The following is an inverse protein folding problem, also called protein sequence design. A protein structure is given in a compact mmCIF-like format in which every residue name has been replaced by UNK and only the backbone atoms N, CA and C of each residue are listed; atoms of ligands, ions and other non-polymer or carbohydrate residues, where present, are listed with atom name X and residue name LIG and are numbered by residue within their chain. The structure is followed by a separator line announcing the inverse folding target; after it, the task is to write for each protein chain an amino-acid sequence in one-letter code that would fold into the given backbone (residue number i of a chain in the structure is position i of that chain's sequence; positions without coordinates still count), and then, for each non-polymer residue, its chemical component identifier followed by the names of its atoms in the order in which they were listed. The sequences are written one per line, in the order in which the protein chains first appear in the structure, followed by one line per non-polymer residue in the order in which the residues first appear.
data_IF_458988593846
#
_entry.id   IF_458988593846
#
_cell.length_a   1.000
_cell.length_b   1.000
_cell.length_c   1.000
_cell.angle_alpha   90.00
_cell.angle_beta   90.00
_cell.angle_gamma   90.00
#
_symmetry.space_group_name_H-M   'P 1'
#
loop_
_entity.id
_entity.type
_entity.pdbx_description
1 polymer ?
#
# COMPACT_ATOMS: atom_id res chain seq x y z
N UNK A 1 -18.15 9.86 -18.73
CA UNK A 1 -17.96 9.10 -17.37
C UNK A 1 -18.04 10.02 -16.42
N UNK A 2 -19.33 9.94 -16.24
CA UNK A 2 -20.13 11.00 -15.37
C UNK A 2 -18.91 11.96 -13.82
N UNK A 3 -18.23 12.72 -14.11
CA UNK A 3 -17.88 13.39 -12.94
C UNK A 3 -18.82 13.55 -11.76
N UNK A 4 -20.24 13.60 -11.48
CA UNK A 4 -21.28 13.57 -10.25
C UNK A 4 -20.96 12.26 -9.76
N UNK A 5 -20.58 10.87 -10.09
CA UNK A 5 -20.40 9.71 -9.41
C UNK A 5 -18.83 9.93 -8.44
N UNK A 6 -17.97 10.61 -8.79
CA UNK A 6 -16.87 10.89 -8.11
C UNK A 6 -16.94 11.52 -6.76
N UNK A 7 -17.68 12.72 -7.12
CA UNK A 7 -17.77 13.53 -5.89
C UNK A 7 -18.87 13.00 -4.80
N UNK A 8 -19.48 11.84 -5.52
CA UNK A 8 -20.33 10.93 -3.96
C UNK A 8 -19.56 10.58 -3.40
N UNK A 9 -18.65 9.68 -4.26
CA UNK A 9 -17.42 8.70 -3.16
C UNK A 9 -16.89 9.80 -2.58
N UNK A 10 -16.48 10.96 -2.59
CA UNK A 10 -15.50 11.77 -2.16
C UNK A 10 -16.25 12.53 -1.23
N UNK A 11 -17.80 12.51 -0.84
CA UNK A 11 -18.65 12.37 0.09
C UNK A 11 -18.69 11.47 1.24
N UNK A 12 -19.00 10.24 0.15
CA UNK A 12 -18.65 8.83 1.08
C UNK A 12 -17.40 8.72 2.01
N UNK A 13 -16.12 9.52 1.21
CA UNK A 13 -15.06 9.42 1.71
C UNK A 13 -14.26 10.47 2.68
N UNK A 14 -15.19 11.11 2.81
CA UNK A 14 -14.93 12.10 4.06
C UNK A 14 -16.17 12.24 5.26
N UNK A 15 -16.77 11.03 5.28
CA UNK A 15 -17.75 10.42 5.99
C UNK A 15 -17.29 9.32 6.72
N UNK A 16 -16.60 8.74 6.19
CA UNK A 16 -15.33 6.97 6.46
C UNK A 16 -14.56 7.43 7.69
N UNK A 17 -14.27 7.71 8.85
CA UNK A 17 -13.65 7.80 9.53
C UNK A 17 -12.17 6.48 9.24
N UNK A 18 -12.34 5.32 8.90
CA UNK A 18 -11.32 4.56 7.87
C UNK A 18 -10.88 5.39 6.70
N UNK A 19 -11.15 5.68 5.90
CA UNK A 19 -10.51 6.06 4.96
C UNK A 19 -9.98 7.72 5.27
N UNK A 20 -10.45 8.26 5.83
CA UNK A 20 -9.84 9.22 6.39
C UNK A 20 -8.32 9.41 7.03
N UNK A 21 -8.63 7.99 8.05
CA UNK A 21 -6.85 7.39 8.61
C UNK A 21 -6.14 6.86 7.39
N UNK A 22 -6.90 5.97 6.04
CA UNK A 22 -6.01 5.56 5.12
C UNK A 22 -5.36 6.84 4.36
N UNK A 23 -5.81 7.97 4.35
CA UNK A 23 -5.58 8.86 3.29
C UNK A 23 -4.03 9.63 4.55
N UNK A 24 -4.12 9.58 5.68
CA UNK A 24 -3.26 10.12 6.72
C UNK A 24 -1.99 9.30 6.66
N UNK A 25 -2.05 7.90 6.78
CA UNK A 25 -1.15 6.32 6.22
C UNK A 25 0.80 7.25 5.95
N UNK A 26 0.49 7.79 4.47
CA UNK A 26 1.69 8.34 4.26
C UNK A 26 2.18 9.38 4.51
N UNK A 27 1.62 10.40 5.53
CA UNK A 27 2.41 11.13 6.48
C UNK A 27 2.37 10.87 7.84
N UNK A 28 2.25 10.07 8.51
CA UNK A 28 2.08 9.42 9.50
C UNK A 28 3.49 8.70 9.34
N UNK A 29 3.59 7.81 8.24
CA UNK A 29 4.74 6.77 8.00
C UNK A 29 6.01 7.64 8.14
N UNK A 30 5.56 8.96 7.18
CA UNK A 30 6.57 10.21 6.82
C UNK A 30 7.08 10.97 8.07
N UNK A 31 6.46 11.01 9.06
CA UNK A 31 6.76 11.65 10.28
C UNK A 31 7.31 10.37 11.19
N UNK A 32 7.38 9.62 11.40
CA UNK A 32 7.90 8.61 12.06
C UNK A 32 9.21 8.37 11.23
N UNK A 33 9.17 7.97 9.74
CA UNK A 33 10.42 7.97 9.63
C UNK A 33 11.58 9.51 9.98
N UNK A 34 11.08 10.63 10.00
CA UNK A 34 11.85 11.86 10.07
C UNK A 34 11.81 11.91 11.49
N UNK A 35 11.13 11.78 12.26
CA UNK A 35 10.97 11.90 13.67
C UNK A 35 11.51 10.84 14.76
N UNK A 36 11.02 9.39 15.07
CA UNK A 36 10.90 8.46 15.30
C UNK A 36 12.20 7.93 15.07
N UNK A 37 12.79 7.49 14.10
CA UNK A 37 13.78 6.62 13.66
C UNK A 37 15.31 7.59 14.23
N UNK A 38 15.80 8.48 13.85
CA UNK A 38 16.47 9.44 14.08
C UNK A 38 16.42 9.02 15.27
N UNK A 39 15.52 9.65 16.50
CA UNK A 39 15.53 9.73 17.78
C UNK A 39 16.27 7.95 17.90
N UNK A 40 15.72 6.91 17.63
CA UNK A 40 16.11 5.52 18.06
C UNK A 40 17.26 5.47 17.80
N UNK A 41 17.99 5.64 16.45
CA UNK A 41 18.92 5.84 16.24
C UNK A 41 20.25 6.36 17.26
N UNK A 42 19.90 7.66 17.69
CA UNK A 42 20.66 8.13 18.58
C UNK A 42 20.44 7.63 19.93
N UNK A 43 19.24 6.89 20.07
CA UNK A 43 19.27 6.07 21.86
C UNK A 43 20.40 5.07 21.76
N UNK A 44 20.10 4.43 20.51
CA UNK A 44 20.88 3.27 20.32
C UNK A 44 22.58 3.35 20.59
N UNK A 45 22.81 4.70 19.50
CA UNK A 45 24.10 4.65 19.63
C UNK A 45 24.65 5.09 21.07
N UNK A 46 24.04 5.79 21.99
CA UNK A 46 24.05 6.42 22.93
C UNK A 46 24.34 5.58 23.85
N UNK A 47 23.54 4.30 23.97
CA UNK A 47 23.37 3.19 24.85
C UNK A 47 24.26 2.02 24.85
N UNK A 48 24.22 1.59 23.24
CA UNK A 48 24.46 0.16 22.89
C UNK A 48 26.33 0.28 21.80
N UNK A 49 26.65 1.42 22.11
CA UNK A 49 27.44 2.06 20.75
C UNK A 49 27.42 0.79 19.18
N UNK A 50 26.25 1.00 19.09
CA UNK A 50 25.75 0.29 17.66
C UNK A 50 24.98 1.14 17.00
N UNK A 51 25.80 1.37 15.42
CA UNK A 51 25.22 2.27 14.70
C UNK A 51 24.32 1.79 13.84
N UNK A 52 23.12 2.08 13.45
CA UNK A 52 21.64 1.89 13.08
C UNK A 52 21.17 3.01 11.60
N UNK A 53 22.31 3.47 11.43
CA UNK A 53 22.21 4.50 9.92
C UNK A 53 22.09 3.68 9.17
N UNK A 54 22.98 2.39 8.72
CA UNK A 54 22.80 1.86 7.32
C UNK A 54 21.46 1.02 7.64
N UNK A 55 20.80 1.12 8.55
CA UNK A 55 19.38 0.51 8.20
C UNK A 55 17.93 1.50 8.10
N UNK A 56 18.93 2.97 7.91
CA UNK A 56 17.28 3.95 7.60
C UNK A 56 16.82 3.59 6.16
N UNK A 57 17.24 3.09 5.42
CA UNK A 57 16.38 3.31 4.08
C UNK A 57 15.77 1.85 3.90
N UNK A 58 16.35 0.99 4.42
CA UNK A 58 15.38 -0.17 4.73
C UNK A 58 14.22 -0.09 5.39
N UNK A 59 14.21 0.65 6.84
CA UNK A 59 13.17 0.86 7.02
C UNK A 59 12.08 1.78 6.34
N UNK A 60 12.51 2.79 5.59
CA UNK A 60 12.15 3.57 4.43
C UNK A 60 11.44 2.63 3.56
N UNK A 61 12.10 1.64 3.22
CA UNK A 61 11.12 0.89 2.00
C UNK A 61 10.05 -0.13 2.10
N UNK A 62 10.47 -0.80 3.82
CA UNK A 62 9.22 -1.15 4.68
C UNK A 62 8.21 -0.67 4.96
N UNK A 63 8.36 0.68 4.93
CA UNK A 63 6.99 1.62 5.10
C UNK A 63 6.48 1.97 4.08
N UNK A 64 7.28 2.33 3.59
CA UNK A 64 6.61 2.68 1.89
C UNK A 64 5.65 1.56 1.35
N UNK A 65 5.69 0.14 1.68
CA UNK A 65 5.56 -0.64 1.34
C UNK A 65 3.72 -0.68 2.35
N UNK A 66 3.78 -0.33 3.39
CA UNK A 66 2.54 -0.21 4.18
C UNK A 66 1.32 0.78 3.67
N UNK A 67 1.57 1.97 2.53
CA UNK A 67 0.93 2.79 1.63
C UNK A 67 0.09 1.78 1.29
N UNK A 68 0.12 0.75 -0.07
CA UNK A 68 -1.04 0.37 -0.86
C UNK A 68 -1.79 -0.81 -0.26
N UNK A 69 -0.79 -1.13 0.87
CA UNK A 69 -1.79 -1.92 1.83
C UNK A 69 -2.50 -1.62 2.40
N UNK A 70 -2.92 -0.44 3.03
CA UNK A 70 -3.42 0.17 3.75
C UNK A 70 -4.53 0.18 2.87
N UNK A 71 -4.28 0.96 1.60
CA UNK A 71 -5.47 1.76 0.57
C UNK A 71 -6.09 0.40 -0.05
N UNK A 72 -5.46 -0.62 -0.45
CA UNK A 72 -6.19 -1.83 -0.75
C UNK A 72 -6.71 -2.56 0.35
N UNK A 73 -6.89 -2.49 1.62
CA UNK A 73 -7.44 -3.05 2.38
C UNK A 73 -9.32 -2.37 2.66
N UNK A 74 -8.77 -0.65 2.71
CA UNK A 74 -10.02 0.01 2.81
C UNK A 74 -10.75 -0.03 1.93
N UNK A 75 -9.98 -0.49 0.64
CA UNK A 75 -11.64 -0.91 -0.49
C UNK A 75 -11.91 -1.46 -0.73
N UNK A 76 -11.19 -2.60 -0.32
CA UNK A 76 -11.41 -3.91 0.25
C UNK A 76 -12.62 -3.75 1.17
N UNK A 77 -12.87 -3.50 2.34
CA UNK A 77 -13.59 -3.90 2.87
C UNK A 77 -14.58 -2.65 2.57
N UNK A 78 -14.53 -1.54 1.80
CA UNK A 78 -15.77 -0.94 1.08
C UNK A 78 -16.60 -1.57 0.28
N UNK A 79 -15.71 -2.51 -0.33
CA UNK A 79 -16.45 -3.36 -1.49
C UNK A 79 -17.60 -4.57 -0.80
N UNK A 80 -16.52 -4.90 0.53
CA UNK A 80 -17.31 -6.13 1.19
C UNK A 80 -18.71 -5.14 1.65
N UNK A 81 -18.54 -4.53 2.68
CA UNK A 81 -19.52 -3.40 2.92
C UNK A 81 -21.11 -3.35 1.47
N UNK A 82 -20.56 -2.97 0.60
CA UNK A 82 -21.55 -2.66 -0.63
C UNK A 82 -22.30 -3.67 -1.02
N UNK A 83 -21.58 -4.74 -0.40
CA UNK A 83 -21.98 -6.26 -1.04
C UNK A 83 -22.90 -6.73 -0.16
N UNK A 84 -22.94 -6.51 1.03
CA UNK A 84 -23.71 -6.64 2.67
C UNK A 84 -24.20 -5.70 2.29
N UNK A 85 -24.83 -4.54 1.61
CA UNK A 85 -25.90 -3.59 1.87
C UNK A 85 -26.55 -3.84 0.51
N UNK A 86 -26.30 -4.94 -0.65
CA UNK A 86 -27.30 -5.41 -1.36
C UNK A 86 -26.82 -4.38 -2.93
N UNK A 87 -25.94 -3.21 -2.31
CA UNK A 87 -25.59 -2.39 -3.39
C UNK A 87 -24.79 -2.83 -4.84
N UNK A 88 -24.24 -3.82 -4.37
CA UNK A 88 -23.43 -4.52 -5.87
C UNK A 88 -24.63 -5.28 -6.48
N UNK A 89 -25.80 -5.79 -6.10
CA UNK A 89 -26.99 -6.43 -6.78
C UNK A 89 -28.44 -5.10 -7.68
N UNK A 90 -28.36 -3.79 -6.59
CA UNK A 90 -28.85 -3.04 -7.60
C UNK A 90 -27.78 -1.85 -8.54
N UNK A 91 -27.04 -2.61 -8.33
CA UNK A 91 -26.01 -2.30 -9.26
C UNK A 91 -26.01 -2.26 -10.86
N UNK A 92 -26.36 -3.74 -10.72
CA UNK A 92 -26.31 -5.09 -11.87
C UNK A 92 -27.36 -4.74 -12.86
N UNK A 93 -28.49 -4.24 -12.25
CA UNK A 93 -29.87 -3.28 -13.18
C UNK A 93 -29.48 -1.70 -13.27
N UNK A 94 -28.43 -1.18 -13.70
CA UNK A 94 -27.82 0.42 -13.79
C UNK A 94 -27.31 -0.47 -15.69
N UNK A 95 -27.09 0.95 -16.31
CA UNK A 95 -26.51 0.88 -17.73
C UNK A 95 -25.30 0.94 -17.54
N UNK A 96 -24.52 1.09 -16.18
CA UNK A 96 -23.16 0.65 -16.31
C UNK A 96 -22.73 -0.78 -15.82
N UNK A 97 -23.71 -1.51 -15.17
CA UNK A 97 -23.39 -2.38 -14.74
C UNK A 97 -22.20 -3.53 -13.86
N UNK A 98 -21.72 -4.09 -13.18
CA UNK A 98 -21.12 -4.54 -12.66
C UNK A 98 -19.63 -4.44 -12.87
N UNK A 99 -19.20 -4.38 -14.25
CA UNK A 99 -17.68 -4.14 -14.71
C UNK A 99 -17.49 -2.86 -14.94
N UNK A 100 -18.38 -1.89 -14.82
CA UNK A 100 -17.93 -0.19 -14.63
C UNK A 100 -17.76 0.06 -13.45
N UNK A 101 -18.48 -0.69 -12.73
CA UNK A 101 -18.55 -0.37 -11.33
C UNK A 101 -16.98 -1.07 -10.39
N UNK A 102 -16.66 -1.85 -10.74
CA UNK A 102 -15.37 -2.73 -10.34
C UNK A 102 -14.49 -2.06 -10.77
N UNK A 103 -14.15 -1.57 -12.10
CA UNK A 103 -13.04 -0.58 -12.96
C UNK A 103 -13.25 0.73 -11.79
N UNK A 104 -14.15 1.47 -11.20
CA UNK A 104 -13.77 2.72 -10.85
C UNK A 104 -13.23 2.38 -9.08
N UNK A 105 -14.09 0.93 -8.46
CA UNK A 105 -13.76 1.02 -7.46
C UNK A 105 -12.08 0.31 -7.20
N UNK A 106 -11.47 -0.55 -8.32
CA UNK A 106 -10.15 -0.22 -8.81
C UNK A 106 -9.71 0.90 -9.50
N UNK A 107 -9.85 1.69 -9.61
CA UNK A 107 -9.15 2.89 -10.08
C UNK A 107 -8.69 4.08 -8.88
N UNK A 108 -9.46 4.20 -8.17
CA UNK A 108 -9.43 4.89 -6.71
C UNK A 108 -7.90 4.00 -6.06
N UNK A 109 -8.45 3.45 -5.61
CA UNK A 109 -7.13 2.75 -4.86
C UNK A 109 -5.84 2.81 -5.07
N UNK A 110 -5.51 2.51 -6.78
CA UNK A 110 -4.35 2.65 -7.72
C UNK A 110 -3.82 3.75 -8.00
N UNK A 111 -4.94 5.10 -8.25
CA UNK A 111 -4.46 6.56 -8.15
C UNK A 111 -3.89 6.72 -6.57
N UNK A 112 -4.63 7.06 -5.84
CA UNK A 112 -4.32 7.35 -4.36
C UNK A 112 -3.13 6.72 -3.75
N UNK A 113 -2.91 5.38 -4.06
CA UNK A 113 -1.66 4.41 -3.74
C UNK A 113 -0.27 5.01 -4.58
N UNK A 114 -0.65 5.42 -5.64
CA UNK A 114 0.60 5.61 -6.80
C UNK A 114 0.93 7.52 -6.38
N UNK A 115 0.25 8.41 -6.11
CA UNK A 115 0.14 9.25 -5.75
C UNK A 115 1.14 9.80 -4.41
N UNK A 116 0.22 8.79 -3.32
CA UNK A 116 0.91 8.52 -1.93
C UNK A 116 2.32 8.36 -2.26
N UNK A 117 3.09 7.02 -2.77
CA UNK A 117 4.08 6.27 -2.65
C UNK A 117 5.10 7.18 -3.16
N UNK A 118 4.35 8.07 -4.24
CA UNK A 118 5.15 9.33 -5.07
C UNK A 118 5.93 10.38 -4.42
N UNK A 119 5.00 10.04 -3.37
CA UNK A 119 4.78 11.56 -2.11
C UNK A 119 6.35 11.36 -1.38
N UNK A 120 5.63 9.94 -0.85
CA UNK A 120 6.34 9.06 0.20
C UNK A 120 7.66 9.23 -0.43
N UNK A 121 8.14 8.58 -1.35
CA UNK A 121 9.75 8.68 -2.10
C UNK A 121 10.45 10.04 -1.69
N UNK A 122 9.66 10.61 -2.67
CA UNK A 122 10.67 12.19 -2.48
C UNK A 122 10.21 12.60 -1.13
N UNK A 123 10.09 12.85 -0.51
CA UNK A 123 9.65 13.38 0.86
C UNK A 123 10.64 12.81 1.55
N UNK A 124 11.17 11.44 1.41
CA UNK A 124 12.02 10.96 2.44
C UNK A 124 13.36 10.77 1.31
N UNK A 125 13.68 11.23 0.30
CA UNK A 125 14.54 11.38 -0.64
C UNK A 125 15.39 9.73 -0.87
N UNK A 126 14.35 8.88 -1.15
CA UNK A 126 14.32 7.37 -1.15
C UNK A 126 14.15 7.37 -2.73
N UNK A 127 14.67 8.58 -3.64
CA UNK A 127 14.50 8.58 -5.06
C UNK A 127 16.12 7.94 -5.68
N UNK A 128 17.57 8.60 -4.48
CA UNK A 128 18.92 8.12 -5.57
C UNK A 128 18.93 8.48 -6.83
N UNK A 129 19.51 7.76 -7.73
CA UNK A 129 19.68 8.25 -8.39
C UNK A 129 18.91 7.49 -9.83
N UNK A 130 17.80 7.32 -8.99
CA UNK A 130 16.59 7.19 -10.06
C UNK A 130 16.13 7.66 -11.05
N UNK A 131 15.70 7.48 -12.53
CA UNK A 131 15.29 8.47 -13.30
C UNK A 131 13.78 8.91 -13.17
N UNK A 132 13.42 9.75 -13.59
CA UNK A 132 11.60 9.96 -13.51
C UNK A 132 10.65 8.77 -13.85
N UNK A 133 11.10 8.09 -15.11
CA UNK A 133 10.62 7.38 -15.47
C UNK A 133 10.77 5.78 -14.95
N UNK A 134 11.56 5.73 -14.23
CA UNK A 134 12.22 4.54 -13.12
C UNK A 134 10.80 4.52 -12.10
N UNK A 135 10.90 5.84 -11.62
CA UNK A 135 10.69 6.29 -10.14
C UNK A 135 9.15 6.55 -10.51
N UNK A 136 8.47 6.55 -11.64
CA UNK A 136 6.74 6.56 -12.35
C UNK A 136 6.56 4.44 -11.98
N UNK A 137 7.29 4.13 -12.87
CA UNK A 137 7.44 2.18 -13.28
C UNK A 137 7.32 1.89 -11.40
N UNK A 138 8.29 2.05 -10.81
CA UNK A 138 8.50 1.47 -9.50
C UNK A 138 6.97 1.97 -8.63
N UNK A 139 6.50 3.31 -8.72
CA UNK A 139 5.35 3.62 -8.02
C UNK A 139 4.18 2.64 -8.76
N UNK A 140 4.00 2.38 -9.85
CA UNK A 140 2.70 1.99 -10.28
C UNK A 140 2.73 0.66 -10.00
N UNK A 141 4.50 -0.44 -9.75
CA UNK A 141 4.35 -1.74 -9.75
C UNK A 141 3.90 -1.61 -7.97
N UNK A 142 4.36 -0.55 -6.97
CA UNK A 142 3.97 -1.02 -5.87
C UNK A 142 2.65 -0.46 -5.53
N UNK A 143 1.91 0.43 -6.00
CA UNK A 143 0.91 0.75 -6.26
C UNK A 143 -0.50 -0.39 -6.49
N UNK A 144 0.43 -0.95 -7.37
CA UNK A 144 -0.97 -2.55 -7.95
C UNK A 144 -0.86 -3.21 -6.85
N UNK A 145 -0.70 -3.50 -6.21
CA UNK A 145 -0.40 -4.42 -4.39
C UNK A 145 -1.99 -3.52 -4.04
N UNK A 146 -2.30 -2.68 -4.11
CA UNK A 146 -3.55 -2.41 -3.67
C UNK A 146 -4.92 -2.79 -4.47
N UNK A 147 -4.54 -2.96 -5.24
CA UNK A 147 -5.59 -3.87 -6.48
C UNK A 147 -5.40 -4.97 -5.92
N UNK A 148 -4.33 -5.47 -5.76
CA UNK A 148 -4.69 -7.23 -5.39
C UNK A 148 -4.77 -7.45 -4.34
N UNK A 149 -4.72 -6.71 -3.12
CA UNK A 149 -5.42 -6.85 -1.91
C UNK A 149 -6.76 -6.79 -2.06
N UNK A 150 -7.33 -5.24 -2.70
CA UNK A 150 -8.52 -5.14 -3.12
C UNK A 150 -9.52 -6.37 -3.82
N UNK A 151 -8.80 -7.01 -4.85
CA UNK A 151 -9.50 -8.43 -5.31
C UNK A 151 -9.31 -9.38 -5.11
N UNK A 152 -8.20 -9.47 -3.70
CA UNK A 152 -8.91 -10.69 -2.89
C UNK A 152 -9.71 -10.62 -2.02
N UNK A 153 -9.44 -9.40 -1.31
CA UNK A 153 -10.87 -9.42 -0.45
C UNK A 153 -11.91 -9.46 -0.78
N UNK A 154 -12.18 -9.11 -2.10
CA UNK A 154 -13.39 -8.69 -2.93
C UNK A 154 -13.81 -10.51 -3.36
N UNK A 155 -12.98 -11.13 -3.81
CA UNK A 155 -13.20 -12.12 -4.47
C UNK A 155 -13.17 -13.65 -3.34
N UNK A 156 -12.27 -13.24 -2.28
CA UNK A 156 -12.37 -14.75 -0.96
C UNK A 156 -13.51 -14.19 0.28
N UNK A 157 -13.70 -13.20 0.50
CA UNK A 157 -14.40 -12.87 1.70
C UNK A 157 -15.89 -12.55 1.14
N UNK A 158 -16.67 -13.72 1.92
CA UNK A 158 -18.28 -13.55 1.30
C UNK A 158 -18.84 -12.53 2.03
N UNK A 159 -18.16 -11.94 3.22
CA UNK A 159 -18.81 -11.15 4.27
C UNK A 159 -17.76 -10.19 4.98
N UNK A 160 -17.84 -9.12 5.49
CA UNK A 160 -16.65 -8.18 6.43
C UNK A 160 -16.29 -9.02 7.45
N UNK A 161 -17.07 -9.82 8.14
CA UNK A 161 -16.28 -10.72 9.06
C UNK A 161 -15.28 -11.46 8.77
N UNK A 162 -15.47 -12.42 7.80
CA UNK A 162 -14.40 -13.31 6.72
C UNK A 162 -13.51 -12.01 6.52
N UNK A 163 -13.63 -10.94 5.87
CA UNK A 163 -12.40 -9.97 5.28
C UNK A 163 -11.91 -9.70 6.45
N UNK A 164 -12.24 -9.67 7.64
CA UNK A 164 -10.75 -9.51 8.78
C UNK A 164 -10.23 -10.33 8.53
N UNK A 165 -10.14 -11.67 9.28
CA UNK A 165 -9.96 -12.81 8.80
C UNK A 165 -8.92 -12.98 8.05
N UNK A 166 -9.38 -12.95 6.79
CA UNK A 166 -8.53 -13.05 5.32
C UNK A 166 -7.38 -12.55 5.40
N UNK A 167 -7.72 -10.72 5.61
CA UNK A 167 -6.62 -9.69 6.35
C UNK A 167 -5.64 -9.78 6.55
N UNK A 168 -6.10 -10.85 7.28
CA UNK A 168 -4.64 -11.00 8.53
C UNK A 168 -3.54 -11.80 8.03
N UNK A 169 -4.14 -12.38 6.98
CA UNK A 169 -2.88 -13.26 6.28
C UNK A 169 -2.13 -12.26 4.99
N UNK A 170 -2.76 -10.83 4.96
CA UNK A 170 -2.50 -10.44 3.82
C UNK A 170 -0.61 -9.99 4.37
N UNK A 171 -0.10 -9.80 5.84
CA UNK A 171 1.28 -10.05 6.69
C UNK A 171 2.21 -10.43 5.75
N UNK A 172 1.78 -11.87 4.93
CA UNK A 172 2.87 -12.49 4.84
C UNK A 172 3.48 -11.99 2.92
N UNK A 173 2.84 -10.86 2.39
CA UNK A 173 2.73 -10.21 1.31
C UNK A 173 4.29 -8.99 2.13
N UNK A 174 4.44 -8.83 2.75
CA UNK A 174 5.44 -7.76 3.53
C UNK A 174 6.90 -8.40 3.96
N UNK A 175 6.44 -9.96 3.55
CA UNK A 175 7.49 -10.86 4.03
C UNK A 175 8.85 -10.84 2.81
N UNK A 176 8.26 -10.65 1.73
CA UNK A 176 8.91 -10.92 0.36
C UNK A 176 10.33 -10.22 0.81
N UNK A 177 9.99 -8.28 0.67
CA UNK A 177 10.88 -7.67 0.95
C UNK A 177 12.03 -7.90 2.24
N UNK A 178 11.12 -8.87 3.27
CA UNK A 178 12.40 -8.75 3.99
C UNK A 178 13.22 -10.23 3.95
N UNK A 179 12.85 -11.05 3.29
CA UNK A 179 13.48 -12.29 2.95
C UNK A 179 14.66 -12.09 1.38
N UNK A 180 14.58 -10.67 0.79
CA UNK A 180 15.62 -10.07 0.10
C UNK A 180 16.46 -9.61 1.08
N UNK A 181 16.49 -9.00 1.95
CA UNK A 181 17.12 -8.48 2.92
C UNK A 181 18.30 -9.36 3.80
N UNK A 182 17.56 -10.36 4.80
CA UNK A 182 17.70 -11.31 5.62
C UNK A 182 18.73 -12.81 4.66
N UNK A 183 17.80 -13.11 3.90
CA UNK A 183 18.69 -14.02 3.37
C UNK A 183 19.90 -14.10 2.09
N UNK A 184 20.57 -14.81 2.11
CA UNK A 184 21.80 -14.73 1.18
C UNK A 184 21.38 -16.01 0.08
N UNK A 185 22.01 -15.35 -1.00
CA UNK A 185 21.81 -16.25 -2.49
C UNK A 185 22.12 -17.71 -1.95
N UNK A 186 21.31 -18.48 -2.33
CA UNK A 186 19.67 -18.34 -3.71
C UNK A 186 18.55 -18.37 -3.02
N UNK A 187 18.39 -18.51 -1.42
CA UNK A 187 17.37 -18.09 -0.60
C UNK A 187 16.03 -17.21 -0.73
N UNK A 188 16.98 -15.90 -0.93
CA UNK A 188 15.94 -14.68 -0.99
C UNK A 188 15.27 -14.73 -1.79
N UNK A 189 15.28 -15.75 -3.06
CA UNK A 189 14.33 -15.71 -4.42
C UNK A 189 13.16 -16.44 -4.00
N UNK A 190 13.20 -16.92 -2.76
CA UNK A 190 11.35 -17.46 -2.04
C UNK A 190 10.49 -16.17 -1.79
N UNK A 191 11.19 -14.76 -1.66
CA UNK A 191 10.26 -13.60 -1.72
C UNK A 191 9.76 -12.91 -2.75
N UNK A 192 9.79 -13.76 -3.79
CA UNK A 192 9.49 -13.26 -5.35
C UNK A 192 8.14 -13.27 -5.64
N UNK A 193 7.46 -13.57 -4.67
CA UNK A 193 5.63 -14.00 -4.93
C UNK A 193 5.44 -12.63 -4.55
N UNK A 194 5.79 -11.49 -3.94
CA UNK A 194 5.15 -10.55 -3.57
C UNK A 194 5.74 -9.73 -4.85
N UNK A 195 5.00 -8.89 -5.31
CA UNK A 195 5.24 -7.51 -5.67
C UNK A 195 6.84 -6.43 -5.60
N UNK A 196 6.36 -6.75 -3.91
CA UNK A 196 7.41 -5.65 -3.26
C UNK A 196 8.74 -6.12 -3.05
N UNK A 197 9.00 -7.28 -3.34
CA UNK A 197 10.08 -7.71 -3.33
C UNK A 197 10.87 -7.32 -4.47
N UNK A 198 10.17 -6.89 -6.12
CA UNK A 198 10.84 -6.95 -7.06
C UNK A 198 11.14 -5.22 -6.51
N UNK A 199 10.41 -4.07 -5.94
CA UNK A 199 10.22 -2.97 -5.89
C UNK A 199 11.53 -2.82 -4.55
N UNK A 200 11.64 -3.48 -3.57
CA UNK A 200 12.64 -2.87 -2.66
C UNK A 200 14.58 -3.53 -3.45
N UNK A 201 14.29 -4.17 -4.05
CA UNK A 201 15.35 -4.54 -5.05
C UNK A 201 15.65 -3.53 -5.95
N UNK A 202 15.05 -2.98 -6.65
CA UNK A 202 15.09 -1.71 -7.56
C UNK A 202 15.78 0.33 -6.54
N UNK A 203 14.94 -0.04 -5.41
CA UNK A 203 15.10 1.15 -4.24
C UNK A 203 16.10 0.43 -3.81
N UNK A 204 16.71 -0.67 -3.10
CA UNK A 204 18.07 -1.18 -2.31
C UNK A 204 19.11 -1.16 -3.69
N UNK A 205 19.05 -1.51 -4.86
CA UNK A 205 20.24 -1.74 -5.43
C UNK A 205 21.08 -0.61 -6.01
N UNK A 206 20.57 0.49 -5.54
CA UNK A 206 21.53 1.84 -5.57
C UNK A 206 22.17 2.23 -4.44
N UNK A 207 22.31 1.42 -3.36
CA UNK A 207 23.02 1.98 -2.17
C UNK A 207 23.89 0.93 -2.72
#
# INVERSE_FOLDING_TARGET
MNLRRLTYDLKLLKGDPMLMLSMAVPFILWALMQFLIPWVIEMVMGQWNFDLSPYYRQAGTFFLMLIPMMMGMVYGFILLDERDGGIITAISVTPTGKSGYLKLRMGIPLVISFVAILLFMILLDLTGSLSLVQLIIISVVIASQSLILLLFLGAFAENKVMGRAVSKGFGILLMGPMLDYVLPSPYYWSGAYSPMFWASRTVLAES
#
